data_IF_718506025266
#
_entry.id   IF_718506025266
#
_cell.length_a   1.000
_cell.length_b   1.000
_cell.length_c   1.000
_cell.angle_alpha   90.00
_cell.angle_beta   90.00
_cell.angle_gamma   90.00
#
_symmetry.space_group_name_H-M   'P 1'
#
loop_
_entity.id
_entity.type
_entity.pdbx_description
1 polymer ?
#
# COMPACT_ATOMS: atom_id res chain seq x y z
N UNK A 1 -6.98 -2.52 0.66
CA UNK A 1 -7.76 -3.50 0.37
C UNK A 1 -9.38 -3.01 -0.52
N UNK A 2 -10.02 -1.83 -0.25
CA UNK A 2 -10.99 -1.34 -0.92
C UNK A 2 -10.23 -0.80 -2.38
N UNK A 3 -9.36 -0.60 -2.50
CA UNK A 3 -8.76 0.01 -3.00
C UNK A 3 -8.58 -0.76 -4.80
N UNK A 4 -8.03 -2.26 -4.30
CA UNK A 4 -7.63 -3.62 -4.84
C UNK A 4 -8.81 -4.16 -5.19
N UNK A 5 -9.62 -4.05 -4.21
CA UNK A 5 -11.26 -4.98 -4.71
C UNK A 5 -11.84 -4.04 -5.92
N UNK A 6 -12.00 -2.23 -6.08
CA UNK A 6 -12.34 -1.81 -6.96
C UNK A 6 -11.54 -1.72 -8.29
N UNK A 7 -10.21 -2.02 -7.80
CA UNK A 7 -9.36 -2.30 -9.15
C UNK A 7 -9.55 -3.68 -10.13
N UNK A 8 -9.64 -4.66 -9.55
CA UNK A 8 -9.72 -5.89 -9.75
C UNK A 8 -11.14 -6.01 -10.29
N UNK A 9 -11.95 -5.60 -9.70
CA UNK A 9 -13.52 -5.80 -9.89
C UNK A 9 -13.54 -4.86 -11.87
N UNK A 10 -13.15 -3.63 -11.39
CA UNK A 10 -13.08 -2.83 -12.97
C UNK A 10 -12.28 -4.18 -14.16
N UNK A 11 -11.08 -4.47 -13.34
CA UNK A 11 -10.61 -5.06 -14.98
C UNK A 11 -11.07 -6.00 -15.34
N UNK A 12 -11.71 -6.92 -14.42
CA UNK A 12 -12.63 -8.07 -14.82
C UNK A 12 -13.92 -7.67 -15.51
N UNK A 13 -14.50 -6.79 -15.62
CA UNK A 13 -15.50 -5.99 -16.38
C UNK A 13 -14.89 -5.55 -17.79
N UNK A 14 -13.73 -4.46 -17.75
CA UNK A 14 -12.94 -4.54 -18.81
C UNK A 14 -12.44 -5.61 -19.68
N UNK A 15 -12.11 -6.85 -19.10
CA UNK A 15 -12.19 -7.93 -19.79
C UNK A 15 -13.01 -9.00 -20.11
N UNK A 16 -14.11 -8.36 -19.69
CA UNK A 16 -15.77 -8.63 -20.37
C UNK A 16 -16.54 -9.45 -19.61
N UNK A 17 -16.53 -9.45 -18.36
CA UNK A 17 -17.02 -10.37 -17.23
C UNK A 17 -18.41 -10.18 -17.25
N UNK A 18 -19.07 -8.63 -17.89
CA UNK A 18 -20.42 -8.22 -17.98
C UNK A 18 -20.32 -7.94 -19.03
N UNK A 19 -20.56 -8.58 -20.54
CA UNK A 19 -20.08 -8.52 -21.71
C UNK A 19 -19.18 -7.27 -22.17
N UNK A 20 -19.95 -7.13 -23.65
CA UNK A 20 -18.96 -6.02 -24.35
C UNK A 20 -19.38 -4.51 -24.10
N UNK A 21 -20.20 -4.29 -23.81
CA UNK A 21 -20.89 -3.22 -23.10
C UNK A 21 -20.48 -2.40 -22.06
N UNK A 22 -20.44 -3.41 -21.38
CA UNK A 22 -19.69 -3.04 -19.78
C UNK A 22 -18.80 -3.02 -19.85
N UNK A 23 -17.26 -3.72 -20.80
CA UNK A 23 -16.11 -3.93 -20.98
C UNK A 23 -15.73 -2.33 -21.30
N UNK A 24 -16.35 -1.94 -22.60
CA UNK A 24 -16.24 -0.87 -23.01
C UNK A 24 -16.37 0.87 -21.58
N UNK A 25 -16.94 0.56 -20.78
CA UNK A 25 -17.40 1.29 -19.68
C UNK A 25 -16.39 1.29 -18.82
N UNK A 26 -16.30 0.19 -18.41
CA UNK A 26 -15.22 -0.61 -17.53
C UNK A 26 -13.40 -0.03 -18.24
N UNK A 27 -13.11 0.04 -19.23
CA UNK A 27 -11.79 0.58 -19.95
C UNK A 27 -11.85 2.22 -20.19
N UNK A 28 -12.58 2.76 -20.05
CA UNK A 28 -12.96 4.44 -20.11
C UNK A 28 -12.81 4.55 -18.48
N UNK A 29 -13.64 4.03 -17.16
CA UNK A 29 -13.06 4.44 -15.95
C UNK A 29 -11.53 3.84 -15.46
N UNK A 30 -10.95 3.03 -16.11
CA UNK A 30 -9.82 2.44 -16.02
C UNK A 30 -8.16 3.80 -16.47
N UNK A 31 -9.07 4.30 -17.84
CA UNK A 31 -8.18 5.34 -17.99
C UNK A 31 -8.55 6.42 -17.67
N UNK A 32 -9.72 6.80 -16.91
CA UNK A 32 -9.97 8.17 -16.34
C UNK A 32 -9.43 8.35 -15.24
N UNK A 33 -9.78 6.97 -13.98
CA UNK A 33 -9.15 7.33 -13.29
C UNK A 33 -7.68 6.40 -12.51
N UNK A 34 -6.97 6.19 -13.54
CA UNK A 34 -5.45 5.65 -13.72
C UNK A 34 -5.39 4.84 -12.58
N UNK A 35 -6.13 3.52 -13.34
CA UNK A 35 -6.00 2.25 -12.66
C UNK A 35 -4.84 1.51 -12.89
N UNK A 36 -3.51 1.67 -12.04
CA UNK A 36 -2.06 1.10 -12.83
C UNK A 36 -1.71 -0.11 -11.78
N UNK A 37 -2.50 0.08 -10.64
CA UNK A 37 -2.38 -0.62 -9.64
C UNK A 37 -1.67 -2.25 -9.78
N UNK A 38 -1.00 -3.18 -9.38
CA UNK A 38 -0.98 -4.47 -8.82
C UNK A 38 -2.59 -5.34 -9.22
N UNK A 39 -3.47 -4.76 -8.75
CA UNK A 39 -5.23 -5.52 -8.59
C UNK A 39 -5.46 -5.07 -10.75
N UNK A 40 -4.57 -4.35 -11.30
CA UNK A 40 -5.05 -4.35 -12.68
C UNK A 40 -3.98 -5.28 -13.66
N UNK A 41 -3.09 -5.79 -12.89
CA UNK A 41 -2.19 -6.70 -13.87
C UNK A 41 -2.35 -8.16 -12.79
N UNK A 42 -3.69 -8.84 -12.45
CA UNK A 42 -3.75 -9.91 -11.92
C UNK A 42 -2.79 -11.58 -12.03
N UNK A 43 -2.11 -11.69 -13.17
CA UNK A 43 -1.37 -12.73 -13.65
C UNK A 43 0.36 -12.03 -13.48
N UNK A 44 0.29 -10.90 -13.65
CA UNK A 44 1.62 -10.58 -13.12
C UNK A 44 1.91 -10.62 -11.64
N UNK A 45 0.86 -10.32 -10.74
CA UNK A 45 1.01 -9.89 -9.72
C UNK A 45 0.83 -11.40 -8.89
N UNK A 46 0.38 -12.79 -9.37
CA UNK A 46 0.14 -13.34 -9.16
C UNK A 46 1.56 -14.39 -9.06
N UNK A 47 2.19 -14.22 -10.36
CA UNK A 47 3.75 -14.53 -10.64
C UNK A 47 4.62 -13.95 -9.62
N UNK A 48 4.46 -12.63 -9.32
CA UNK A 48 5.29 -12.09 -8.57
C UNK A 48 5.10 -13.00 -7.07
N UNK A 49 4.08 -12.83 -6.97
CA UNK A 49 3.29 -13.04 -5.67
C UNK A 49 4.40 -14.38 -5.15
N UNK A 50 4.10 -15.29 -6.34
CA UNK A 50 4.34 -17.18 -5.89
C UNK A 50 5.85 -16.83 -5.75
N UNK A 51 6.74 -16.26 -6.30
CA UNK A 51 8.02 -16.03 -6.54
C UNK A 51 8.39 -15.09 -4.89
N UNK A 52 8.25 -14.64 -4.29
CA UNK A 52 8.08 -13.66 -3.33
C UNK A 52 7.97 -14.89 -1.98
N UNK A 53 6.54 -15.59 -2.17
CA UNK A 53 6.39 -16.93 -1.09
C UNK A 53 7.30 -17.45 -1.60
N UNK A 54 7.88 -18.57 -2.33
CA UNK A 54 8.96 -19.41 -2.28
C UNK A 54 10.17 -19.10 -2.00
N UNK A 55 10.32 -17.40 -1.99
CA UNK A 55 11.62 -16.73 -1.78
C UNK A 55 11.71 -17.16 -0.07
N UNK A 56 10.39 -16.58 0.40
CA UNK A 56 10.29 -16.42 1.93
C UNK A 56 10.54 -17.52 2.82
N UNK A 57 9.89 -18.73 2.21
CA UNK A 57 9.88 -20.38 2.59
C UNK A 57 11.19 -20.82 2.50
N UNK A 58 12.39 -20.13 1.86
CA UNK A 58 13.42 -20.66 2.04
C UNK A 58 13.37 -21.85 0.38
N UNK A 59 12.52 -21.70 0.02
CA UNK A 59 12.44 -22.88 -1.55
C UNK A 59 13.31 -22.50 -2.53
N UNK A 60 13.81 -21.17 -2.39
CA UNK A 60 14.91 -20.89 -3.61
C UNK A 60 16.40 -20.32 -2.84
N UNK A 61 16.66 -21.31 -1.49
CA UNK A 61 17.67 -20.88 -0.74
C UNK A 61 17.70 -20.42 0.70
N UNK A 62 18.26 -20.31 1.46
CA UNK A 62 18.72 -19.65 2.76
C UNK A 62 17.22 -18.20 3.06
N UNK A 63 16.31 -18.60 3.49
CA UNK A 63 15.19 -17.19 3.58
C UNK A 63 15.99 -16.11 4.07
N UNK A 64 15.09 -14.88 3.28
CA UNK A 64 16.17 -13.35 4.15
C UNK A 64 15.38 -13.12 5.39
N UNK A 65 15.49 -12.36 5.74
CA UNK A 65 14.71 -11.50 7.09
C UNK A 65 13.69 -11.50 6.53
N UNK A 66 13.77 -9.89 5.61
CA UNK A 66 12.97 -9.08 5.19
C UNK A 66 12.74 -9.52 3.58
N UNK A 67 11.79 -9.22 2.94
CA UNK A 67 11.42 -8.83 1.12
C UNK A 67 10.36 -7.81 1.43
N UNK A 68 11.30 -6.35 1.49
CA UNK A 68 10.59 -5.54 1.07
C UNK A 68 10.55 -4.81 -0.48
N UNK A 69 9.37 -4.14 -0.97
CA UNK A 69 8.95 -4.12 -1.31
C UNK A 69 9.38 -2.05 -1.66
N UNK A 70 9.75 -0.94 -2.40
CA UNK A 70 10.33 0.07 -2.20
C UNK A 70 8.82 0.61 -3.30
N UNK A 71 8.32 1.29 -3.43
CA UNK A 71 7.79 2.19 -4.43
C UNK A 71 7.01 3.51 -4.12
N UNK A 72 6.24 4.35 -5.14
CA UNK A 72 5.88 5.83 -5.04
C UNK A 72 5.07 6.08 -6.05
N UNK A 73 4.97 6.82 -5.73
CA UNK A 73 3.86 7.46 -7.36
C UNK A 73 2.92 7.75 -7.41
N UNK A 74 1.86 7.59 -6.09
CA UNK A 74 0.40 7.19 -5.45
C UNK A 74 0.05 8.45 -4.48
N UNK A 75 1.07 9.41 -4.30
CA UNK A 75 0.71 10.86 -3.59
C UNK A 75 0.05 10.71 -2.14
N UNK A 76 0.79 9.61 -1.51
CA UNK A 76 0.57 9.31 -0.05
C UNK A 76 2.16 8.45 0.45
N UNK A 77 2.15 8.16 1.69
CA UNK A 77 3.22 7.19 1.99
C UNK A 77 2.67 6.69 2.74
N UNK A 78 3.18 4.93 2.98
CA UNK A 78 2.52 4.23 4.18
C UNK A 78 3.51 2.72 4.37
N UNK A 79 2.99 1.85 5.18
CA UNK A 79 3.24 0.74 5.40
C UNK A 79 2.36 0.16 4.93
N UNK A 80 2.68 -1.22 3.99
CA UNK A 80 1.54 -2.27 4.05
C UNK A 80 2.69 -3.54 4.49
N UNK A 81 2.16 -4.41 5.49
CA UNK A 81 2.56 -6.00 5.82
C UNK A 81 2.13 -6.91 5.14
N UNK A 82 2.69 -8.32 4.86
CA UNK A 82 1.78 -9.44 4.34
C UNK A 82 1.99 -10.05 5.70
N UNK A 83 0.23 -10.32 5.73
CA UNK A 83 -0.22 -11.31 6.83
C UNK A 83 -0.26 -12.40 5.99
N UNK A 84 0.96 -13.46 6.47
CA UNK A 84 1.42 -15.31 5.98
C UNK A 84 2.29 -15.70 6.87
N UNK A 85 1.46 -16.53 7.65
CA UNK A 85 2.23 -17.19 8.70
C UNK A 85 3.28 -18.69 8.05
N UNK A 86 2.74 -18.89 7.00
CA UNK A 86 3.74 -20.05 6.41
C UNK A 86 4.94 -19.54 5.49
N UNK A 87 5.64 -18.10 6.23
CA UNK A 87 6.81 -17.61 5.59
C UNK A 87 7.60 -17.29 6.90
N UNK A 88 9.13 -17.41 6.40
CA UNK A 88 10.04 -16.93 7.68
C UNK A 88 10.32 -15.78 7.29
N UNK A 89 10.35 -15.33 6.17
CA UNK A 89 10.70 -13.66 5.57
C UNK A 89 9.47 -12.86 6.05
N UNK A 90 9.55 -11.68 6.50
CA UNK A 90 8.78 -10.73 6.92
C UNK A 90 8.41 -10.01 5.57
N UNK A 91 7.61 -10.08 4.97
CA UNK A 91 7.55 -9.14 3.22
C UNK A 91 6.28 -8.05 4.01
N UNK A 92 7.15 -6.87 3.09
CA UNK A 92 5.93 -5.48 3.18
C UNK A 92 6.44 -4.84 2.16
N UNK A 93 5.64 -4.08 2.15
CA UNK A 93 5.59 -3.03 1.19
C UNK A 93 5.95 -1.77 1.83
N UNK A 94 6.77 -0.69 1.38
CA UNK A 94 7.51 0.66 1.94
C UNK A 94 6.70 1.91 0.79
N UNK A 95 6.09 2.13 0.98
CA UNK A 95 5.85 3.51 -0.06
C UNK A 95 6.25 4.75 0.55
N UNK A 96 6.56 5.40 -0.03
CA UNK A 96 7.04 7.45 -0.28
C UNK A 96 6.83 7.97 -1.39
N UNK A 97 5.84 8.56 -1.15
CA UNK A 97 5.31 9.80 -1.86
C UNK A 97 4.05 11.03 -1.41
N UNK A 98 4.05 12.15 -1.88
CA UNK A 98 4.61 12.72 -2.94
C UNK A 98 6.46 13.49 -2.54
N UNK A 99 7.35 13.50 -3.52
CA UNK A 99 8.28 14.13 -2.59
C UNK A 99 8.34 15.90 -2.86
N UNK A 100 6.96 15.94 -4.33
CA UNK A 100 6.85 18.06 -4.02
C UNK A 100 5.47 18.04 -4.12
N UNK A 101 4.46 17.23 -4.57
CA UNK A 101 3.48 17.50 -5.25
C UNK A 101 2.57 16.81 -4.38
N UNK A 102 1.98 17.41 -3.13
CA UNK A 102 0.95 16.75 -2.69
C UNK A 102 -0.61 16.72 -3.12
N UNK A 103 -1.28 15.35 -3.19
CA UNK A 103 -2.50 15.26 -3.34
C UNK A 103 -3.88 16.16 -3.26
N UNK A 104 -4.41 16.92 -4.22
CA UNK A 104 -5.28 17.98 -3.56
C UNK A 104 -6.82 17.20 -2.86
N UNK A 105 -6.94 18.70 -2.18
CA UNK A 105 -7.99 17.85 -1.07
C UNK A 105 -8.77 17.17 -1.34
N UNK A 106 -10.07 17.17 -2.45
CA UNK A 106 -10.72 16.30 -2.50
C UNK A 106 -10.29 14.76 -2.71
N UNK A 107 -9.17 14.46 -3.76
CA UNK A 107 -8.60 13.15 -3.59
C UNK A 107 -8.14 12.27 -1.91
N UNK A 108 -7.47 13.43 -1.52
CA UNK A 108 -7.32 13.65 -0.03
C UNK A 108 -8.26 13.05 0.93
N UNK A 109 -9.55 13.55 0.20
CA UNK A 109 -10.59 12.88 1.35
C UNK A 109 -11.17 11.76 0.54
N UNK A 110 -11.23 11.71 -0.66
CA UNK A 110 -11.66 10.41 -0.88
C UNK A 110 -10.95 9.06 -0.96
N UNK A 111 -9.92 9.24 -0.97
CA UNK A 111 -8.66 8.05 -0.66
C UNK A 111 -8.99 8.17 1.20
N UNK A 112 -9.00 8.79 2.34
CA UNK A 112 -9.16 8.08 3.26
C UNK A 112 -10.25 7.70 3.59
N UNK A 113 -11.48 8.13 3.15
CA UNK A 113 -12.76 7.06 3.19
C UNK A 113 -12.41 5.86 2.48
N UNK A 114 -11.98 5.86 1.19
CA UNK A 114 -11.45 4.48 0.91
C UNK A 114 -10.56 3.38 1.81
N UNK A 115 -10.05 4.15 3.13
CA UNK A 115 -9.15 3.10 3.98
C UNK A 115 -10.15 3.20 4.72
N UNK A 116 -11.47 3.64 5.13
CA UNK A 116 -12.31 3.60 6.38
C UNK A 116 -13.08 2.07 6.67
N UNK A 117 -12.74 1.58 5.62
CA UNK A 117 -13.64 -0.01 5.48
C UNK A 117 -15.10 0.61 5.11
N UNK A 118 -15.43 1.61 5.19
CA UNK A 118 -17.13 1.57 4.44
C UNK A 118 -17.81 1.19 2.96
N UNK A 119 -16.64 1.77 1.85
CA UNK A 119 -16.38 1.25 0.63
C UNK A 119 -15.79 -0.45 0.54
N UNK A 120 -15.68 -1.13 1.85
CA UNK A 120 -15.04 -1.99 1.46
C UNK A 120 -15.95 -3.18 1.22
N UNK A 121 -17.09 -3.41 1.87
CA UNK A 121 -18.38 -4.01 1.74
C UNK A 121 -18.87 -4.57 0.01
N UNK A 122 -19.13 -3.02 -0.39
CA UNK A 122 -19.67 -2.81 -1.93
C UNK A 122 -18.59 -3.22 -3.16
N UNK A 123 -17.14 -2.79 -2.85
CA UNK A 123 -16.59 -3.43 -3.76
C UNK A 123 -16.00 -4.62 -3.48
N UNK A 124 -15.82 -5.08 -3.03
CA UNK A 124 -15.89 -6.76 -2.18
C UNK A 124 -17.12 -7.82 -3.15
N UNK A 125 -17.95 -7.06 -2.99
CA UNK A 125 -19.31 -7.78 -3.85
C UNK A 125 -19.42 -7.46 -4.64
N UNK A 126 -19.12 -6.73 -5.54
CA UNK A 126 -19.04 -6.45 -7.16
C UNK A 126 -18.21 -7.27 -7.57
N UNK A 127 -16.51 -7.59 -7.16
CA UNK A 127 -15.13 -8.21 -7.13
C UNK A 127 -16.14 -9.72 -7.36
N UNK A 128 -16.85 -10.51 -6.25
CA UNK A 128 -17.56 -11.57 -6.47
C UNK A 128 -18.29 -11.83 -7.50
N UNK A 129 -18.86 -11.17 -7.69
CA UNK A 129 -20.39 -11.55 -8.31
C UNK A 129 -19.27 -10.57 -10.33
N UNK A 130 -18.09 -10.29 -10.53
CA UNK A 130 -17.05 -10.25 -11.69
C UNK A 130 -16.12 -11.68 -11.72
N UNK A 131 -16.23 -12.54 -10.21
CA UNK A 131 -15.79 -13.56 -10.28
C UNK A 131 -14.37 -13.59 -10.20
N UNK A 132 -13.83 -12.50 -9.79
CA UNK A 132 -12.79 -11.99 -9.42
C UNK A 132 -11.94 -12.94 -8.60
N UNK A 133 -10.70 -13.54 -8.39
CA UNK A 133 -10.25 -14.84 -7.78
C UNK A 133 -9.30 -13.97 -6.25
N UNK A 134 -9.41 -14.92 -5.39
CA UNK A 134 -9.12 -14.15 -3.88
C UNK A 134 -7.32 -13.42 -4.58
N UNK A 135 -7.02 -12.61 -3.74
CA UNK A 135 -5.50 -12.17 -3.83
C UNK A 135 -4.70 -13.31 -3.42
N UNK A 136 -3.83 -13.25 -4.25
CA UNK A 136 -2.52 -14.25 -3.41
C UNK A 136 -1.78 -14.06 -2.37
N UNK A 137 -1.58 -12.95 -1.94
CA UNK A 137 -1.12 -12.59 -0.77
C UNK A 137 -2.79 -11.94 0.07
N UNK A 138 -2.12 -11.75 1.11
CA UNK A 138 -2.83 -11.02 2.25
C UNK A 138 -1.87 -10.03 3.17
N UNK A 139 -2.35 -8.51 2.94
CA UNK A 139 -2.10 -7.40 3.60
C UNK A 139 -2.51 -6.32 4.57
N UNK A 140 -2.26 -5.81 5.22
CA UNK A 140 -2.54 -4.74 6.04
C UNK A 140 -1.52 -3.46 6.14
N UNK A 141 -2.46 -2.32 5.83
CA UNK A 141 -1.50 -1.11 6.50
C UNK A 141 -0.99 -1.16 7.99
N UNK A 142 -0.10 -0.49 8.21
CA UNK A 142 0.33 -0.75 9.59
C UNK A 142 0.66 0.60 10.13
N UNK A 143 1.18 1.45 9.10
CA UNK A 143 1.71 2.60 9.54
C UNK A 143 1.40 3.67 8.29
N UNK A 144 0.42 4.91 8.44
CA UNK A 144 0.33 6.17 7.70
C UNK A 144 -1.33 5.63 7.40
N UNK A 145 -1.67 6.39 6.67
CA UNK A 145 -0.91 6.76 5.05
C UNK A 145 -0.74 8.03 5.71
N UNK A 146 -0.03 8.71 5.22
CA UNK A 146 0.01 10.59 5.25
C UNK A 146 0.74 10.82 4.04
N UNK A 147 -0.04 11.76 4.26
CA UNK A 147 -0.29 12.57 2.30
C UNK A 147 0.62 13.91 2.54
N UNK A 148 1.61 14.21 3.09
CA UNK A 148 2.47 15.29 3.61
C UNK A 148 3.59 14.89 2.35
N UNK A 149 4.54 15.53 2.18
CA UNK A 149 5.81 15.45 0.90
C UNK A 149 6.59 14.78 2.18
N UNK A 150 7.41 13.61 1.39
CA UNK A 150 8.04 12.72 2.59
C UNK A 150 9.09 12.16 1.58
N UNK A 151 10.35 11.82 3.00
CA UNK A 151 11.05 11.14 2.50
C UNK A 151 11.69 10.25 3.28
N UNK A 152 11.78 8.55 2.76
CA UNK A 152 11.67 7.55 3.17
C UNK A 152 13.10 7.38 3.35
N UNK A 153 13.79 7.11 4.32
CA UNK A 153 15.13 6.14 4.64
C UNK A 153 15.16 4.71 5.16
N UNK A 154 15.52 4.05 4.30
CA UNK A 154 15.39 2.44 4.88
C UNK A 154 17.00 2.20 5.42
N UNK A 155 16.86 2.03 6.50
CA UNK A 155 18.54 1.48 7.05
C UNK A 155 18.42 0.09 7.16
N UNK A 156 19.70 -0.93 7.22
CA UNK A 156 19.84 -2.46 6.62
C UNK A 156 21.01 -2.34 7.52
N UNK A 157 21.07 -3.44 8.55
CA UNK A 157 21.88 -3.78 9.15
C UNK A 157 22.21 -5.19 9.29
N UNK A 158 23.41 -5.90 9.03
CA UNK A 158 22.83 -7.54 8.99
C UNK A 158 21.16 -8.19 8.61
N UNK A 159 20.49 -8.46 9.24
CA UNK A 159 19.17 -9.25 9.45
C UNK A 159 18.13 -8.05 9.51
N UNK A 160 18.56 -7.02 10.36
CA UNK A 160 17.81 -6.11 10.82
C UNK A 160 17.36 -5.10 9.66
N UNK A 161 16.24 -4.58 9.47
CA UNK A 161 15.50 -3.31 8.55
C UNK A 161 14.87 -2.78 9.32
N UNK A 162 15.05 -1.65 9.15
CA UNK A 162 14.22 -0.04 10.26
C UNK A 162 13.68 0.64 8.74
N UNK A 163 12.90 1.58 8.70
CA UNK A 163 12.13 2.36 7.90
C UNK A 163 11.73 4.12 8.68
N UNK A 164 11.74 5.03 8.21
CA UNK A 164 11.63 6.22 9.01
C UNK A 164 11.42 6.81 7.46
N UNK A 165 10.28 7.85 7.91
CA UNK A 165 9.55 8.81 6.86
C UNK A 165 9.97 9.96 7.85
N UNK A 166 10.22 11.18 6.50
CA UNK A 166 10.26 12.51 7.32
C UNK A 166 9.50 12.94 6.30
N UNK A 167 9.10 14.66 6.49
CA UNK A 167 8.39 15.43 6.11
C UNK A 167 9.15 17.04 6.21
N UNK A 168 9.60 17.86 5.15
CA UNK A 168 10.11 19.03 5.51
C UNK A 168 9.00 19.90 6.50
N UNK A 169 10.12 21.02 7.38
CA UNK A 169 9.34 21.70 7.91
C UNK A 169 9.81 22.81 7.39
N UNK A 170 9.38 24.39 7.78
CA UNK A 170 10.05 25.55 7.77
C UNK A 170 11.24 26.02 8.13
N UNK A 171 12.33 26.57 7.63
CA UNK A 171 13.41 26.50 7.67
C UNK A 171 14.48 25.39 6.71
N UNK A 172 13.73 24.45 6.26
CA UNK A 172 14.34 22.91 5.47
C UNK A 172 14.57 21.92 6.64
N UNK A 173 14.38 21.86 7.87
CA UNK A 173 14.77 20.77 8.51
C UNK A 173 13.67 19.74 8.17
N UNK A 174 14.17 18.57 8.66
CA UNK A 174 13.15 17.52 8.69
C UNK A 174 12.86 16.73 9.71
N UNK A 175 11.32 16.75 9.73
CA UNK A 175 10.80 16.03 10.97
C UNK A 175 10.31 14.55 10.59
N UNK A 176 10.51 13.70 11.79
CA UNK A 176 10.16 12.57 11.58
C UNK A 176 8.36 12.17 11.88
N UNK A 177 7.95 12.06 10.62
CA UNK A 177 6.54 11.45 10.32
C UNK A 177 6.20 10.31 10.83
N UNK A 178 6.96 9.21 10.70
CA UNK A 178 6.78 8.13 10.91
C UNK A 178 7.96 7.09 11.00
N UNK A 179 7.81 5.61 12.11
CA UNK A 179 9.31 4.90 11.81
C UNK A 179 8.20 3.23 12.33
N UNK A 180 9.11 2.81 11.61
CA UNK A 180 8.36 1.31 11.69
C UNK A 180 10.10 0.20 11.59
N UNK A 181 9.68 -0.54 12.50
CA UNK A 181 10.99 -1.86 12.39
C UNK A 181 10.00 -2.74 11.44
N UNK A 182 10.83 -3.36 10.90
CA UNK A 182 10.39 -4.11 9.95
C UNK A 182 11.17 -5.99 10.37
N UNK A 183 12.03 -5.86 10.62
CA UNK A 183 13.22 -7.04 10.91
C UNK A 183 13.82 -6.92 12.03
N UNK A 184 14.76 -7.53 13.00
CA UNK A 184 15.49 -6.94 14.38
C UNK A 184 14.86 -7.04 15.41
N UNK A 185 15.40 -6.12 16.60
CA UNK A 185 14.87 -6.03 17.77
C UNK A 185 14.66 -4.49 17.90
N UNK A 186 13.65 -4.57 18.57
CA UNK A 186 13.17 -2.92 19.09
C UNK A 186 13.82 -2.54 20.23
N UNK A 187 14.14 -1.00 20.18
CA UNK A 187 15.42 -0.87 20.70
C UNK A 187 14.58 -0.27 22.12
N UNK A 188 15.03 -1.31 23.17
CA UNK A 188 14.54 -0.59 24.24
C UNK A 188 14.62 0.35 24.91
N UNK A 189 13.83 1.34 24.67
CA UNK A 189 13.64 2.57 25.27
C UNK A 189 13.00 3.76 24.36
N UNK A 190 12.70 4.13 23.73
CA UNK A 190 12.01 4.96 22.85
C UNK A 190 10.47 4.98 22.33
N UNK A 191 9.32 4.86 23.35
CA UNK A 191 7.99 4.95 23.03
C UNK A 191 7.82 5.64 21.55
N UNK A 192 7.34 4.55 20.95
CA UNK A 192 5.92 5.66 20.13
C UNK A 192 5.28 6.25 20.28
N UNK A 193 5.20 7.23 20.44
CA UNK A 193 4.26 8.49 20.51
C UNK A 193 3.38 8.30 19.09
N UNK A 194 1.95 7.84 19.58
CA UNK A 194 1.22 7.84 19.03
C UNK A 194 1.05 9.27 18.22
N UNK A 195 0.37 9.25 16.89
CA UNK A 195 0.70 10.33 15.84
C UNK A 195 -1.16 11.41 16.84
N UNK A 196 -0.63 12.31 17.24
CA UNK A 196 -1.37 13.22 17.98
C UNK A 196 -2.82 13.36 16.61
N UNK A 197 -3.90 13.26 17.58
CA UNK A 197 -5.23 14.17 16.73
C UNK A 197 -5.43 15.24 16.54
N UNK A 198 -5.28 15.17 15.42
CA UNK A 198 -5.03 16.53 14.33
C UNK A 198 -6.23 17.30 14.74
N UNK A 199 -6.03 18.37 15.54
CA UNK A 199 -7.03 19.36 15.54
C UNK A 199 -6.97 20.20 14.30
N UNK A 200 -7.76 20.35 13.45
CA UNK A 200 -7.97 21.57 12.67
C UNK A 200 -8.50 22.60 13.10
N UNK A 201 -7.74 23.54 13.16
CA UNK A 201 -7.91 24.71 13.00
C UNK A 201 -7.96 25.23 11.70
N UNK A 202 -8.42 25.05 10.52
CA UNK A 202 -8.56 26.29 9.50
C UNK A 202 -8.89 27.54 10.06
N UNK A 203 -8.24 28.54 9.75
CA UNK A 203 -8.42 30.06 9.58
C UNK A 203 -7.30 30.64 9.04
N UNK A 204 -7.35 30.33 7.72
CA UNK A 204 -7.07 31.80 7.11
C UNK A 204 -6.81 31.66 5.49
#
# INVERSE_FOLDING_TARGET
RTIHHAESWNEAVAAGAWGKTAAKLGEKIRQAADLEHWAAFDASFRALAAGVVAVGRGERGPAPASISFLSGDIHYSYLARVTRPDTESKISQIVCSPLRNPLAGLFRWANRIAYTGVARGPFRALAKLARVPVPPLRWRLTDGPWFDNAIATVELSGRDCRVRWETPRDGGALAEMGRALITGRAEKGRASRAPGKFSGDDRN
#
